data_IF_670913865571
#
_entry.id   IF_670913865571
#
_cell.length_a   1.000
_cell.length_b   1.000
_cell.length_c   1.000
_cell.angle_alpha   90.00
_cell.angle_beta   90.00
_cell.angle_gamma   90.00
#
_symmetry.space_group_name_H-M   'P 1'
#
loop_
_entity.id
_entity.type
_entity.pdbx_description
1 polymer ?
#
# COMPACT_ATOMS: atom_id res chain seq x y z
N UNK A 1 19.57 16.59 12.80
CA UNK A 1 18.60 16.65 13.62
C UNK A 1 18.09 15.79 14.74
N UNK A 2 17.22 16.23 15.54
CA UNK A 2 17.35 15.17 16.60
C UNK A 2 16.80 13.74 16.52
N UNK A 3 16.88 13.20 15.62
CA UNK A 3 16.58 11.70 15.38
C UNK A 3 17.91 11.33 14.89
N UNK A 4 18.75 11.91 14.53
CA UNK A 4 20.11 11.31 14.37
C UNK A 4 20.96 11.27 15.58
N UNK A 5 20.42 12.08 16.32
CA UNK A 5 20.60 12.10 17.89
C UNK A 5 20.94 10.91 18.40
N UNK A 6 19.40 11.01 18.60
CA UNK A 6 18.31 9.33 19.45
C UNK A 6 19.56 8.34 18.54
N UNK A 7 19.52 7.80 17.28
CA UNK A 7 20.11 6.95 16.64
C UNK A 7 21.59 6.75 17.21
N UNK A 8 22.23 8.23 17.02
CA UNK A 8 23.33 7.59 17.89
C UNK A 8 23.53 7.44 19.42
N UNK A 9 22.96 8.07 20.07
CA UNK A 9 22.44 8.12 21.49
C UNK A 9 22.27 6.28 21.65
N UNK A 10 21.49 5.82 20.67
CA UNK A 10 21.24 4.16 20.85
C UNK A 10 22.46 3.38 20.02
N UNK A 11 23.84 3.89 19.81
CA UNK A 11 24.37 3.49 19.61
C UNK A 11 24.44 2.58 18.11
N UNK A 12 23.51 3.45 17.36
CA UNK A 12 23.49 3.19 15.90
C UNK A 12 23.00 2.02 15.62
N UNK A 13 21.81 1.47 16.26
CA UNK A 13 20.98 0.05 16.83
C UNK A 13 19.90 0.49 15.41
N UNK A 14 19.52 -0.82 14.97
CA UNK A 14 18.89 -1.16 14.23
C UNK A 14 17.31 -0.25 14.32
N UNK A 15 16.15 0.22 13.82
CA UNK A 15 15.91 1.65 14.33
C UNK A 15 14.16 0.43 13.96
N UNK A 16 13.26 0.06 14.90
CA UNK A 16 11.82 -0.09 14.76
C UNK A 16 10.77 0.59 14.77
N UNK A 17 10.77 1.58 15.19
CA UNK A 17 10.32 2.48 15.31
C UNK A 17 10.25 3.70 15.61
N UNK A 18 9.62 5.11 15.04
CA UNK A 18 10.36 6.33 15.46
C UNK A 18 8.61 6.81 15.96
N UNK A 19 8.09 7.79 17.01
CA UNK A 19 7.52 8.25 17.12
C UNK A 19 7.93 10.04 17.64
N UNK A 20 6.55 10.80 17.21
CA UNK A 20 6.81 12.17 17.31
C UNK A 20 5.99 12.83 17.35
N UNK A 21 5.66 13.45 18.68
CA UNK A 21 4.43 14.79 18.88
C UNK A 21 5.18 15.99 19.06
N UNK A 22 4.40 17.08 19.63
CA UNK A 22 4.43 18.44 19.84
C UNK A 22 5.32 18.74 20.57
N UNK A 23 6.20 17.92 21.52
CA UNK A 23 7.09 17.91 22.69
C UNK A 23 7.64 16.37 22.95
N UNK A 24 8.02 15.99 22.15
CA UNK A 24 8.65 14.82 22.52
C UNK A 24 8.85 14.38 21.15
N UNK A 25 10.61 13.34 20.83
CA UNK A 25 10.82 12.48 19.95
C UNK A 25 11.25 11.23 20.31
N UNK A 26 11.14 9.85 19.89
CA UNK A 26 11.10 8.99 20.34
C UNK A 26 12.04 8.11 19.49
N UNK A 27 12.48 7.38 19.54
CA UNK A 27 12.91 6.07 18.63
C UNK A 27 13.21 4.57 19.34
N UNK A 28 12.48 3.79 18.93
CA UNK A 28 12.43 2.17 19.25
C UNK A 28 14.06 1.76 18.45
N UNK A 29 15.15 1.07 19.17
CA UNK A 29 15.88 0.27 18.73
C UNK A 29 16.18 -1.07 18.89
N UNK A 30 16.22 -1.50 18.16
CA UNK A 30 16.59 -3.06 18.63
C UNK A 30 18.23 -3.07 19.08
N UNK A 31 18.68 -2.94 20.56
CA UNK A 31 19.60 -3.01 20.85
C UNK A 31 19.94 -4.42 21.90
N UNK A 32 20.85 -5.20 21.14
CA UNK A 32 21.06 -7.01 22.32
C UNK A 32 19.67 -7.97 21.74
N UNK A 33 19.15 -8.50 22.88
CA UNK A 33 18.08 -9.32 22.91
C UNK A 33 16.87 -8.46 22.90
N UNK A 34 16.63 -7.13 23.31
CA UNK A 34 15.44 -6.72 23.67
C UNK A 34 15.64 -5.36 23.18
N UNK A 35 14.37 -4.80 22.76
CA UNK A 35 13.88 -3.21 22.10
C UNK A 35 14.23 -2.44 23.58
N UNK A 36 15.11 -0.99 22.83
CA UNK A 36 15.40 0.33 23.84
C UNK A 36 14.81 1.05 23.27
N UNK A 37 13.95 1.85 23.73
CA UNK A 37 13.68 3.44 23.91
C UNK A 37 13.59 4.45 24.17
N UNK A 38 14.72 5.38 22.81
CA UNK A 38 15.68 6.75 23.30
C UNK A 38 14.25 7.26 23.38
N UNK A 39 14.28 8.53 23.90
CA UNK A 39 13.51 9.54 24.01
C UNK A 39 13.87 10.91 24.19
N UNK A 40 13.85 11.84 23.38
CA UNK A 40 14.33 13.67 23.54
C UNK A 40 13.03 14.00 24.10
N UNK A 41 13.04 14.60 24.75
CA UNK A 41 11.95 15.49 25.19
C UNK A 41 12.61 16.60 26.37
N UNK A 42 12.19 18.26 25.84
CA UNK A 42 12.79 19.66 26.65
C UNK A 42 14.47 18.92 26.44
N UNK A 43 14.49 19.00 25.79
CA UNK A 43 16.02 18.99 25.04
C UNK A 43 16.87 17.92 25.87
N UNK A 44 16.37 16.97 26.90
CA UNK A 44 16.83 16.22 27.30
C UNK A 44 16.53 14.48 26.55
N UNK A 45 17.81 13.45 26.54
CA UNK A 45 17.87 12.48 26.11
C UNK A 45 17.77 11.56 27.26
N UNK A 46 16.77 10.27 26.98
CA UNK A 46 16.97 9.58 28.14
C UNK A 46 16.32 8.39 27.35
N UNK A 47 16.64 7.28 28.57
CA UNK A 47 16.53 5.60 27.29
C UNK A 47 15.69 4.92 28.95
N UNK A 48 14.88 4.37 28.66
CA UNK A 48 13.86 3.08 28.72
C UNK A 48 13.80 2.08 28.45
N UNK A 49 13.48 0.46 28.73
CA UNK A 49 13.28 -0.40 28.38
C UNK A 49 11.63 -0.39 27.35
N UNK A 50 11.44 -1.26 26.52
CA UNK A 50 10.28 -1.13 26.10
C UNK A 50 9.30 -2.15 27.37
N UNK A 51 7.70 -1.66 27.30
CA UNK A 51 7.02 -2.38 28.27
C UNK A 51 6.13 -3.12 27.62
N UNK A 52 6.50 -4.32 27.73
CA UNK A 52 5.47 -5.53 26.60
C UNK A 52 6.03 -5.45 25.30
N UNK A 53 5.99 -7.15 25.08
CA UNK A 53 5.30 -7.53 23.39
C UNK A 53 5.72 -6.93 22.29
N UNK A 54 6.17 -6.06 22.07
CA UNK A 54 6.46 -5.09 20.89
C UNK A 54 7.23 -6.01 19.71
N UNK A 55 5.65 -7.06 19.05
CA UNK A 55 6.64 -7.50 17.94
C UNK A 55 7.26 -7.04 17.05
N UNK A 56 8.28 -8.09 16.32
CA UNK A 56 9.89 -7.75 15.86
C UNK A 56 9.19 -7.10 14.66
N UNK A 57 9.50 -5.96 14.46
CA UNK A 57 9.56 -4.96 13.83
C UNK A 57 10.31 -4.78 12.42
N UNK A 58 10.26 -4.79 11.27
CA UNK A 58 11.80 -4.47 10.41
C UNK A 58 11.94 -3.86 10.50
N UNK A 59 13.78 -3.47 10.81
CA UNK A 59 14.48 -2.36 10.89
C UNK A 59 14.24 -1.32 9.46
N UNK A 60 14.31 -0.53 9.50
CA UNK A 60 14.37 0.54 8.95
C UNK A 60 15.42 2.06 9.37
N UNK A 61 16.16 2.74 7.97
CA UNK A 61 16.42 4.06 8.56
C UNK A 61 15.70 4.75 8.23
N UNK A 62 15.22 5.87 9.50
CA UNK A 62 14.63 6.81 9.63
C UNK A 62 15.08 8.31 8.24
N UNK A 63 16.07 8.08 7.75
CA UNK A 63 16.67 9.08 6.72
C UNK A 63 16.30 8.81 5.37
N UNK A 64 15.72 7.21 5.41
CA UNK A 64 14.71 6.87 4.19
C UNK A 64 13.35 7.50 4.25
N UNK A 65 12.59 8.43 5.02
CA UNK A 65 11.69 9.37 5.67
C UNK A 65 11.76 10.51 5.28
N UNK A 66 10.55 10.95 4.53
CA UNK A 66 10.60 12.81 4.15
C UNK A 66 10.54 13.36 5.84
N UNK A 67 10.93 13.06 6.73
CA UNK A 67 10.86 13.65 7.38
C UNK A 67 10.84 15.41 7.98
N UNK A 68 11.42 16.22 6.67
CA UNK A 68 11.87 17.13 6.85
C UNK A 68 10.74 17.73 6.49
N UNK A 69 9.95 17.20 5.93
CA UNK A 69 8.43 17.45 5.48
C UNK A 69 7.26 17.47 6.82
N UNK A 70 7.62 17.37 7.76
CA UNK A 70 6.78 16.98 8.65
C UNK A 70 5.70 17.99 8.95
N UNK A 71 5.95 19.46 8.95
CA UNK A 71 5.06 20.36 8.75
C UNK A 71 4.28 19.95 7.48
N UNK A 72 4.21 19.79 6.93
CA UNK A 72 3.14 19.50 5.12
C UNK A 72 2.87 18.36 5.98
N UNK A 73 3.32 17.39 6.49
CA UNK A 73 2.96 15.89 6.47
C UNK A 73 1.89 16.05 7.58
N UNK A 74 1.59 16.99 8.95
CA UNK A 74 1.17 17.67 9.44
C UNK A 74 -0.53 17.95 9.20
N UNK A 75 0.18 18.89 8.41
CA UNK A 75 -0.77 19.89 8.00
C UNK A 75 -1.78 18.99 7.18
N UNK A 76 -1.62 18.29 6.12
CA UNK A 76 -2.35 17.73 4.80
C UNK A 76 -2.88 16.46 6.06
N UNK A 77 -2.04 15.73 6.93
CA UNK A 77 -3.18 15.14 7.90
C UNK A 77 -4.18 15.94 8.68
N UNK A 78 -4.24 16.84 9.41
CA UNK A 78 -5.65 17.36 9.62
C UNK A 78 -6.37 17.62 8.80
N UNK A 79 -5.79 18.41 7.67
CA UNK A 79 -7.04 18.51 6.38
C UNK A 79 -8.17 17.01 6.14
N UNK A 80 -6.91 15.84 6.37
CA UNK A 80 -7.60 14.75 5.82
C UNK A 80 -9.06 14.19 6.85
N UNK A 81 -8.10 13.99 8.58
CA UNK A 81 -8.86 13.93 9.56
C UNK A 81 -9.44 15.13 10.10
N UNK A 82 -10.02 16.02 9.08
CA UNK A 82 -10.75 17.10 10.57
C UNK A 82 -9.98 17.86 11.74
N UNK A 83 -9.08 17.04 11.88
CA UNK A 83 -8.54 17.83 13.54
C UNK A 83 -6.89 17.89 13.29
N UNK A 84 -6.38 18.92 13.87
CA UNK A 84 -5.40 19.53 14.10
C UNK A 84 -4.59 19.31 15.57
N UNK A 85 -5.40 18.87 16.53
CA UNK A 85 -5.45 18.50 17.99
C UNK A 85 -4.52 17.09 18.27
N UNK A 86 -3.52 17.33 18.77
CA UNK A 86 -2.85 15.89 19.57
C UNK A 86 -2.31 14.73 18.37
N UNK A 87 -1.64 15.90 17.95
CA UNK A 87 -1.05 14.97 16.35
C UNK A 87 -0.19 14.14 17.02
N UNK A 88 -0.31 12.71 16.52
CA UNK A 88 1.08 11.91 16.65
C UNK A 88 1.26 11.45 15.31
N UNK A 89 2.46 11.50 14.85
CA UNK A 89 3.17 10.60 13.99
C UNK A 89 4.29 9.85 14.05
N UNK A 90 3.92 8.46 13.49
CA UNK A 90 4.64 7.44 13.82
C UNK A 90 5.41 6.60 12.43
N UNK A 91 6.72 6.45 12.33
CA UNK A 91 7.00 5.33 11.34
C UNK A 91 7.24 4.29 12.02
N UNK A 92 6.37 2.93 11.29
CA UNK A 92 6.78 2.11 11.92
C UNK A 92 6.45 0.53 10.54
N UNK A 93 6.44 -0.53 10.72
CA UNK A 93 5.92 -1.70 10.17
C UNK A 93 4.66 -1.38 9.89
N UNK A 94 3.95 -1.68 8.69
CA UNK A 94 2.84 -1.61 8.79
C UNK A 94 2.17 -3.36 8.33
N UNK A 95 2.76 -3.64 7.15
CA UNK A 95 2.41 -5.05 7.03
C UNK A 95 3.52 -5.87 6.04
N UNK A 96 4.44 -6.86 6.37
CA UNK A 96 5.15 -7.60 5.38
C UNK A 96 6.14 -7.05 4.84
N UNK A 97 6.64 -5.81 6.11
CA UNK A 97 8.27 -5.22 6.15
C UNK A 97 8.15 -3.87 5.06
N UNK A 98 6.44 -3.53 4.84
CA UNK A 98 6.30 -2.42 4.77
C UNK A 98 6.47 -1.26 5.74
N UNK A 99 7.42 -0.33 5.88
CA UNK A 99 7.38 0.50 6.73
C UNK A 99 6.89 2.05 5.76
N UNK A 100 5.49 2.78 7.10
CA UNK A 100 5.27 3.95 6.59
C UNK A 100 5.15 4.72 7.52
N UNK A 101 4.84 5.84 7.38
CA UNK A 101 4.22 7.16 7.93
C UNK A 101 2.88 6.95 8.69
N UNK A 102 2.54 7.54 9.84
CA UNK A 102 0.94 7.71 9.89
C UNK A 102 1.47 8.28 11.05
N UNK A 103 -0.28 9.49 10.91
CA UNK A 103 -0.29 10.74 11.83
C UNK A 103 -2.27 10.40 12.40
N UNK A 104 -2.17 10.54 13.56
CA UNK A 104 -3.52 9.81 14.42
C UNK A 104 -3.62 11.27 14.97
N UNK A 105 -5.09 11.57 14.89
CA UNK A 105 -5.18 12.99 16.34
C UNK A 105 -5.86 12.32 17.64
N UNK A 106 -6.15 13.50 18.33
CA UNK A 106 -6.99 13.01 19.46
C UNK A 106 -7.53 14.31 20.24
N UNK A 107 -9.30 14.54 20.46
CA UNK A 107 -9.82 13.29 20.27
C UNK A 107 -10.44 13.60 18.95
N UNK A 108 -10.14 13.00 18.04
CA UNK A 108 -10.61 11.96 16.73
C UNK A 108 -9.71 11.50 15.73
N UNK A 109 -10.52 10.56 15.01
CA UNK A 109 -9.94 9.01 15.37
C UNK A 109 -9.89 8.30 14.02
N UNK A 110 -8.97 9.20 12.96
CA UNK A 110 -8.95 8.94 11.66
C UNK A 110 -7.27 8.46 11.12
N UNK A 111 -6.51 7.33 11.55
CA UNK A 111 -5.46 7.34 11.52
C UNK A 111 -5.05 7.59 9.79
N UNK A 112 -4.27 8.84 9.13
CA UNK A 112 -3.83 9.00 8.28
C UNK A 112 -2.83 9.02 7.45
N UNK A 113 -2.26 7.92 6.25
CA UNK A 113 -1.20 7.16 5.66
C UNK A 113 -0.39 7.82 5.04
N UNK A 114 1.11 8.01 4.93
CA UNK A 114 2.07 8.47 4.51
C UNK A 114 3.02 7.55 3.54
N UNK A 115 3.32 7.67 2.27
CA UNK A 115 4.33 6.82 1.71
C UNK A 115 5.96 7.62 2.16
N UNK A 116 7.08 6.87 2.13
CA UNK A 116 8.51 7.58 2.71
C UNK A 116 8.65 8.86 2.27
N UNK A 117 8.10 9.19 0.67
CA UNK A 117 8.33 10.73 0.57
C UNK A 117 7.84 12.22 0.62
N UNK A 118 6.49 11.16 1.91
CA UNK A 118 5.81 12.58 2.55
C UNK A 118 4.28 12.32 1.81
N UNK A 119 4.24 12.05 0.52
CA UNK A 119 3.17 11.91 -0.50
C UNK A 119 2.02 11.03 0.66
N UNK A 120 0.85 11.78 0.44
CA UNK A 120 -0.32 10.75 1.33
C UNK A 120 -0.86 9.90 0.48
N UNK A 121 -1.48 8.83 1.48
CA UNK A 121 -2.07 7.59 0.74
C UNK A 121 -3.81 7.93 0.59
N UNK A 122 -4.10 8.02 -0.34
CA UNK A 122 -5.14 8.71 -0.61
C UNK A 122 -6.00 7.72 -0.58
N UNK A 123 -7.68 8.18 -0.37
CA UNK A 123 -8.60 6.93 -0.93
C UNK A 123 -8.96 6.93 -2.20
N UNK A 124 -9.24 5.91 -2.47
CA UNK A 124 -9.30 5.26 -3.95
C UNK A 124 -10.74 5.18 -4.33
N UNK A 125 -11.12 5.91 -5.33
CA UNK A 125 -12.16 5.58 -6.33
C UNK A 125 -11.89 4.98 -7.59
N UNK A 126 -12.43 3.66 -7.32
CA UNK A 126 -11.84 2.55 -8.43
C UNK A 126 -12.15 3.07 -9.93
N UNK A 127 -13.61 3.91 -9.75
CA UNK A 127 -13.66 4.45 -11.05
C UNK A 127 -12.77 5.38 -11.59
N UNK A 128 -11.90 6.23 -11.22
CA UNK A 128 -11.30 7.39 -11.61
C UNK A 128 -10.00 6.98 -12.48
N UNK A 129 -9.65 7.01 -13.16
CA UNK A 129 -8.12 6.51 -14.11
C UNK A 129 -6.95 6.88 -13.17
N UNK A 130 -7.41 8.36 -12.36
CA UNK A 130 -5.97 8.42 -11.68
C UNK A 130 -5.96 7.64 -10.25
N UNK A 131 -7.25 7.46 -9.54
CA UNK A 131 -7.27 7.12 -8.15
C UNK A 131 -6.62 5.45 -8.42
N UNK A 132 -7.04 4.46 -10.03
CA UNK A 132 -7.14 3.14 -10.29
C UNK A 132 -4.94 3.37 -10.29
N UNK A 133 -4.83 4.03 -11.05
CA UNK A 133 -3.18 4.23 -11.43
C UNK A 133 -2.69 4.19 -9.84
N UNK A 134 -2.91 5.06 -9.01
CA UNK A 134 -2.46 4.63 -7.57
C UNK A 134 -2.62 3.19 -6.80
N UNK A 135 -3.99 2.96 -6.91
CA UNK A 135 -3.68 1.40 -7.02
C UNK A 135 -3.58 0.32 -7.34
N UNK A 136 -3.08 0.30 -8.44
CA UNK A 136 -2.42 -0.37 -9.18
C UNK A 136 -0.61 0.22 -8.93
N UNK A 137 -0.32 1.07 -8.56
CA UNK A 137 0.86 1.32 -8.64
C UNK A 137 1.56 0.90 -6.80
N UNK A 138 0.64 0.67 -5.73
CA UNK A 138 0.64 0.08 -4.48
C UNK A 138 0.55 -1.06 -4.57
N UNK A 139 -0.63 -1.80 -4.99
CA UNK A 139 -0.37 -3.30 -5.36
C UNK A 139 0.43 -3.68 -6.06
N UNK A 140 0.94 -3.81 -7.19
CA UNK A 140 1.95 -3.96 -8.16
C UNK A 140 3.74 -4.02 -7.17
N UNK A 141 3.60 -2.84 -6.44
CA UNK A 141 5.21 -2.09 -5.31
C UNK A 141 5.91 -2.77 -5.87
N UNK A 142 6.61 -2.25 -7.37
CA UNK A 142 7.89 -2.82 -8.04
C UNK A 142 7.69 -3.88 -8.76
N UNK A 143 6.95 -4.51 -8.04
CA UNK A 143 7.37 -5.91 -9.08
C UNK A 143 7.73 -5.99 -10.77
N UNK A 144 7.90 -6.84 -11.00
CA UNK A 144 8.54 -6.49 -12.76
C UNK A 144 7.54 -7.81 -13.11
N UNK A 145 6.91 -8.41 -12.63
CA UNK A 145 6.22 -9.39 -13.52
C UNK A 145 4.89 -9.97 -12.32
N UNK A 146 3.80 -10.11 -12.83
CA UNK A 146 2.48 -10.26 -11.74
C UNK A 146 1.68 -11.48 -12.65
N UNK A 147 0.92 -12.52 -12.03
CA UNK A 147 0.47 -13.67 -12.40
C UNK A 147 -1.19 -12.99 -12.48
N UNK A 148 -1.47 -12.66 -11.95
CA UNK A 148 -2.86 -11.90 -11.79
C UNK A 148 -3.06 -10.20 -11.58
N UNK A 149 -4.09 -10.08 -11.84
CA UNK A 149 -4.54 -8.60 -11.18
C UNK A 149 -6.20 -8.76 -10.90
N UNK A 150 -6.57 -8.65 -10.07
CA UNK A 150 -8.56 -8.53 -9.89
C UNK A 150 -8.54 -7.26 -9.02
N UNK A 151 -10.08 -7.16 -9.60
CA UNK A 151 -10.79 -6.17 -8.86
C UNK A 151 -12.30 -6.75 -8.40
N UNK A 152 -12.06 -6.70 -7.35
CA UNK A 152 -13.27 -6.75 -6.29
C UNK A 152 -14.41 -5.58 -6.00
N UNK A 153 -15.69 -5.90 -6.37
CA UNK A 153 -16.39 -4.80 -6.39
C UNK A 153 -16.71 -4.13 -4.72
N UNK A 154 -16.19 -3.00 -4.54
CA UNK A 154 -16.38 -2.21 -3.16
C UNK A 154 -15.45 -2.98 -1.73
N UNK A 155 -14.67 -3.30 -2.77
CA UNK A 155 -13.54 -4.40 -2.00
C UNK A 155 -12.19 -3.75 -1.92
N UNK A 156 -11.67 -4.04 -2.94
CA UNK A 156 -10.15 -3.93 -3.40
C UNK A 156 -9.95 -3.87 -4.70
N UNK A 157 -8.57 -3.92 -5.30
CA UNK A 157 -7.86 -4.22 -6.09
C UNK A 157 -6.45 -5.25 -5.82
N UNK A 158 -6.43 -6.37 -6.38
CA UNK A 158 -5.30 -7.02 -5.70
C UNK A 158 -4.69 -7.84 -6.95
N UNK A 159 -3.43 -7.49 -6.61
CA UNK A 159 -2.12 -8.05 -7.32
C UNK A 159 -1.35 -9.44 -6.82
N UNK A 160 -1.48 -10.55 -7.56
CA UNK A 160 -0.70 -11.73 -6.89
C UNK A 160 0.81 -11.93 -7.65
N UNK A 161 2.06 -11.74 -7.14
CA UNK A 161 3.29 -11.62 -7.84
C UNK A 161 4.09 -13.52 -7.57
N UNK A 162 4.50 -13.39 -8.00
CA UNK A 162 5.57 -14.94 -7.98
C UNK A 162 6.57 -14.89 -6.78
N UNK A 163 6.75 -15.85 -6.00
CA UNK A 163 7.65 -15.77 -5.12
C UNK A 163 8.69 -16.89 -5.16
N UNK A 164 9.77 -16.98 -4.72
CA UNK A 164 10.43 -18.42 -4.73
C UNK A 164 9.99 -19.55 -4.30
N UNK A 165 9.09 -19.33 -4.01
CA UNK A 165 8.53 -20.72 -3.63
C UNK A 165 7.42 -21.36 -4.31
N UNK A 166 7.37 -22.56 -5.00
CA UNK A 166 6.81 -22.85 -5.70
C UNK A 166 4.91 -23.51 -5.46
N UNK A 167 4.15 -23.11 -6.07
CA UNK A 167 2.63 -22.98 -5.59
C UNK A 167 2.17 -21.53 -4.63
N UNK A 168 3.25 -21.04 -4.29
CA UNK A 168 2.66 -19.72 -3.29
C UNK A 168 2.93 -18.66 -3.91
N UNK A 169 2.19 -17.42 -3.77
CA UNK A 169 2.16 -16.32 -4.61
C UNK A 169 1.91 -15.05 -3.37
N UNK A 170 2.49 -14.07 -3.76
CA UNK A 170 1.91 -12.73 -3.05
C UNK A 170 0.91 -12.14 -3.28
N UNK A 171 0.37 -12.00 -2.48
CA UNK A 171 -1.03 -11.15 -2.81
C UNK A 171 -0.97 -10.34 -2.10
N UNK A 172 -1.12 -8.66 -2.73
CA UNK A 172 -1.19 -7.46 -2.03
C UNK A 172 -2.19 -6.94 -2.75
N UNK A 173 -2.71 -6.56 -1.56
CA UNK A 173 -4.15 -6.27 -1.98
C UNK A 173 -4.31 -4.07 -1.49
N UNK A 174 -4.70 -3.44 -2.25
CA UNK A 174 -4.90 -2.15 -2.44
C UNK A 174 -6.52 -1.23 -2.58
N UNK A 175 -6.84 -1.76 -0.91
CA UNK A 175 -8.80 -1.30 -0.62
C UNK A 175 -9.00 -0.02 -0.92
N UNK A 176 -10.10 0.93 -0.70
CA UNK A 176 -10.08 1.76 -1.11
C UNK A 176 -9.33 2.62 0.38
N UNK A 177 -9.25 2.66 1.89
CA UNK A 177 -9.39 3.75 2.40
C UNK A 177 -7.69 2.79 3.38
N UNK A 178 -7.52 2.16 2.68
CA UNK A 178 -6.21 1.43 3.85
C UNK A 178 -5.17 1.27 2.63
N UNK A 179 -3.77 1.62 2.97
CA UNK A 179 -2.56 1.69 2.40
C UNK A 179 -2.41 -0.38 1.70
N UNK A 180 -2.02 -0.70 0.38
CA UNK A 180 -1.37 -1.80 0.21
C UNK A 180 -1.13 -2.63 1.24
N UNK A 181 -1.66 -4.04 1.67
CA UNK A 181 -1.11 -5.13 2.72
C UNK A 181 -1.03 -6.70 1.75
N UNK A 182 -0.15 -7.29 2.07
CA UNK A 182 0.69 -7.97 1.63
C UNK A 182 -0.01 -9.56 2.13
N UNK A 183 0.11 -10.82 1.43
CA UNK A 183 -0.53 -12.08 1.95
C UNK A 183 0.82 -13.11 1.60
N UNK A 184 0.99 -14.27 1.84
CA UNK A 184 1.16 -15.32 0.96
C UNK A 184 0.10 -16.30 0.94
N UNK A 185 -0.19 -16.55 0.09
CA UNK A 185 -1.22 -17.80 -0.19
C UNK A 185 -0.74 -18.64 -1.30
N UNK A 186 -1.51 -19.79 -1.02
CA UNK A 186 -1.41 -21.19 -2.30
C UNK A 186 -2.07 -20.40 -3.70
N UNK A 187 -1.14 -20.08 -4.51
CA UNK A 187 -1.46 -19.87 -6.06
C UNK A 187 -0.63 -20.28 -6.66
N UNK A 188 -1.12 -20.53 -8.02
CA UNK A 188 -0.13 -20.31 -9.33
C UNK A 188 0.10 -19.27 -9.80
N UNK A 189 1.34 -19.01 -10.21
CA UNK A 189 1.32 -17.72 -10.79
C UNK A 189 3.13 -18.39 -11.82
N UNK A 190 3.01 -19.53 -12.32
CA UNK A 190 3.38 -20.09 -13.75
C UNK A 190 3.44 -18.89 -15.26
N UNK A 191 1.86 -18.70 -15.24
CA UNK A 191 1.82 -17.52 -16.43
C UNK A 191 2.07 -16.39 -15.72
N UNK A 192 2.91 -15.20 -16.37
CA UNK A 192 3.07 -14.03 -15.79
C UNK A 192 2.81 -13.08 -16.77
N UNK A 193 2.51 -11.84 -16.82
CA UNK A 193 3.10 -10.71 -17.57
C UNK A 193 3.24 -9.09 -17.15
N UNK A 194 3.94 -8.63 -17.64
CA UNK A 194 4.53 -6.95 -17.15
C UNK A 194 3.47 -6.40 -16.67
N UNK A 195 3.85 -5.70 -15.52
CA UNK A 195 2.35 -4.98 -14.92
C UNK A 195 2.56 -3.28 -16.11
N UNK A 196 3.53 -3.00 -16.63
CA UNK A 196 3.82 -1.93 -17.16
C UNK A 196 2.53 -2.08 -18.72
N UNK A 197 1.69 -3.13 -19.11
CA UNK A 197 0.76 -3.20 -20.31
C UNK A 197 -0.40 -2.92 -19.22
N UNK A 198 -0.54 -2.53 -18.02
CA UNK A 198 -1.78 -2.25 -17.09
C UNK A 198 -1.89 -0.86 -17.46
N UNK A 199 -2.82 -0.40 -18.45
CA UNK A 199 -2.92 0.99 -18.27
C UNK A 199 -4.10 1.54 -17.81
N UNK A 200 -4.32 2.37 -16.86
CA UNK A 200 -6.05 2.70 -15.71
C UNK A 200 -6.86 2.91 -17.03
N UNK A 201 -6.34 4.09 -17.59
CA UNK A 201 -7.61 4.71 -18.57
C UNK A 201 -8.02 3.27 -19.55
N UNK A 202 -7.62 2.25 -20.10
CA UNK A 202 -7.89 1.63 -20.73
C UNK A 202 -8.85 0.27 -19.71
N UNK A 203 -8.40 -0.10 -18.77
CA UNK A 203 -9.27 -0.70 -17.76
C UNK A 203 -10.21 0.32 -17.44
N UNK A 204 -10.26 1.46 -16.99
CA UNK A 204 -11.89 2.13 -16.56
C UNK A 204 -12.72 2.52 -17.83
N UNK A 205 -12.39 2.58 -19.04
CA UNK A 205 -13.17 2.48 -20.55
C UNK A 205 -13.82 1.49 -20.89
N UNK A 206 -13.10 0.31 -20.70
CA UNK A 206 -13.32 -1.24 -20.60
C UNK A 206 -14.82 -1.36 -19.22
N UNK A 207 -14.52 -0.81 -18.23
CA UNK A 207 -15.32 -1.18 -17.54
C UNK A 207 -17.09 0.02 -17.61
N UNK A 208 -16.54 0.81 -18.40
CA UNK A 208 -17.68 1.89 -18.20
C UNK A 208 -18.73 1.23 -19.77
N UNK A 209 -18.17 0.72 -20.71
CA UNK A 209 -18.57 0.28 -21.74
C UNK A 209 -19.34 -1.14 -21.44
N UNK A 210 -19.00 -2.03 -20.35
CA UNK A 210 -19.23 -2.98 -20.01
C UNK A 210 -20.33 -3.02 -18.87
N UNK A 211 -20.35 -1.98 -17.89
CA UNK A 211 -21.02 -1.66 -17.42
C UNK A 211 -22.40 -0.81 -18.37
N UNK A 212 -22.21 -0.12 -19.13
CA UNK A 212 -23.28 0.38 -19.70
C UNK A 212 -24.33 -0.70 -20.82
N UNK A 213 -23.62 -1.78 -20.84
CA UNK A 213 -24.17 -3.20 -21.49
C UNK A 213 -24.74 -3.75 -20.47
N UNK A 214 -24.62 -3.75 -19.37
CA UNK A 214 -24.57 -4.78 -18.57
C UNK A 214 -25.95 -4.09 -17.59
N UNK A 215 -25.88 -2.88 -17.89
CA UNK A 215 -27.54 -1.82 -17.24
C UNK A 215 -26.86 -1.68 -15.86
N UNK A 216 -24.97 -1.66 -15.58
CA UNK A 216 -24.99 -1.60 -13.97
C UNK A 216 -24.04 -0.37 -13.75
N UNK A 217 -23.57 -0.13 -12.53
CA UNK A 217 -22.17 0.90 -12.25
C UNK A 217 -21.03 -0.29 -12.30
N UNK A 218 -19.27 0.56 -13.05
CA UNK A 218 -18.61 0.10 -13.32
C UNK A 218 -18.21 -0.22 -11.89
N UNK A 219 -18.02 0.61 -10.79
CA UNK A 219 -18.06 0.44 -9.22
C UNK A 219 -18.52 -1.43 -9.07
N UNK A 220 -19.61 -2.21 -9.61
CA UNK A 220 -20.17 -3.04 -8.90
C UNK A 220 -19.72 -4.43 -9.63
N UNK A 221 -18.57 -4.37 -10.46
CA UNK A 221 -18.43 -5.14 -11.58
C UNK A 221 -17.24 -5.41 -11.44
N UNK A 222 -16.87 -7.21 -11.27
CA UNK A 222 -15.80 -7.21 -10.84
C UNK A 222 -15.09 -7.68 -11.94
N UNK A 223 -13.74 -7.78 -12.14
CA UNK A 223 -12.87 -7.97 -13.46
C UNK A 223 -11.35 -8.58 -12.93
N UNK A 224 -11.07 -9.38 -13.62
CA UNK A 224 -9.13 -10.28 -13.61
C UNK A 224 -8.68 -10.24 -15.15
N UNK A 225 -7.66 -9.49 -15.02
CA UNK A 225 -6.71 -9.66 -16.00
C UNK A 225 -5.20 -10.83 -15.39
N UNK A 226 -5.38 -11.84 -16.40
CA UNK A 226 -4.57 -12.86 -16.45
C UNK A 226 -3.88 -13.23 -18.23
N UNK A 227 -2.75 -13.41 -17.49
CA UNK A 227 -2.14 -14.33 -18.87
C UNK A 227 -3.16 -15.27 -19.78
N UNK A 228 -3.52 -15.23 -20.97
CA UNK A 228 -4.23 -15.86 -21.77
C UNK A 228 -3.77 -16.60 -22.61
N UNK A 229 -3.06 -18.29 -22.58
CA UNK A 229 -2.58 -19.46 -23.06
C UNK A 229 -2.84 -19.17 -24.77
N UNK A 230 -3.88 -18.76 -25.04
CA UNK A 230 -3.90 -18.81 -26.93
C UNK A 230 -3.35 -17.83 -27.57
N UNK A 231 -3.81 -16.39 -26.69
CA UNK A 231 -3.40 -15.30 -27.26
C UNK A 231 -1.50 -14.86 -26.93
N UNK A 232 -1.32 -15.45 -25.64
CA UNK A 232 0.13 -15.42 -25.30
C UNK A 232 0.02 -13.88 -25.01
N UNK A 233 -0.62 -13.12 -24.23
CA UNK A 233 -1.11 -12.13 -23.81
C UNK A 233 -1.71 -11.73 -22.67
N UNK A 234 -2.31 -10.83 -21.63
CA UNK A 234 -2.67 -10.33 -20.94
C UNK A 234 -4.36 -9.73 -21.32
N UNK A 235 -4.89 -10.62 -20.56
CA UNK A 235 -6.46 -9.91 -21.23
C UNK A 235 -7.51 -10.32 -19.79
N UNK A 236 -8.06 -8.96 -19.79
CA UNK A 236 -8.88 -8.52 -19.08
C UNK A 236 -10.27 -9.27 -19.20
N UNK A 237 -10.96 -9.96 -18.33
CA UNK A 237 -12.06 -10.60 -18.18
C UNK A 237 -12.92 -10.12 -17.21
N UNK A 238 -14.16 -9.72 -17.49
CA UNK A 238 -15.48 -9.08 -17.01
C UNK A 238 -16.63 -10.02 -17.39
N UNK A 239 -17.78 -10.36 -16.11
CA UNK A 239 -18.90 -10.87 -16.51
C UNK A 239 -19.63 -9.75 -16.62
N UNK A 240 -20.74 -10.02 -17.93
CA UNK A 240 -21.68 -9.25 -18.53
C UNK A 240 -22.78 -9.87 -18.78
N UNK A 241 -23.93 -9.83 -18.03
CA UNK A 241 -25.26 -10.50 -17.95
C UNK A 241 -25.09 -11.59 -18.17
N UNK A 242 -24.33 -13.08 -16.94
CA UNK A 242 -23.63 -14.40 -16.94
C UNK A 242 -23.04 -14.40 -18.55
N UNK A 243 -22.51 -13.54 -19.46
CA UNK A 243 -21.23 -13.99 -20.32
C UNK A 243 -19.79 -12.95 -19.97
N UNK A 244 -19.00 -13.96 -20.64
CA UNK A 244 -17.54 -13.36 -19.53
C UNK A 244 -17.05 -12.65 -20.94
N UNK A 245 -17.20 -11.69 -20.86
CA UNK A 245 -16.60 -10.97 -21.87
C UNK A 245 -14.92 -10.19 -22.11
N UNK A 246 -13.75 -10.98 -22.71
CA UNK A 246 -12.42 -10.44 -22.79
C UNK A 246 -12.28 -9.55 -23.33
N UNK A 247 -11.03 -8.80 -22.95
CA UNK A 247 -10.41 -7.44 -23.69
C UNK A 247 -8.93 -7.52 -23.47
N UNK A 248 -8.15 -7.09 -24.49
CA UNK A 248 -6.55 -6.61 -24.08
C UNK A 248 -6.15 -5.57 -23.65
N UNK A 249 -5.30 -5.54 -23.77
CA UNK A 249 -4.81 -4.19 -22.53
C UNK A 249 -4.74 -2.75 -23.72
N UNK A 250 -5.16 -3.19 -24.69
CA UNK A 250 -5.33 -1.65 -25.38
C UNK A 250 -6.97 -1.25 -25.06
N UNK A 251 -7.84 -2.25 -24.83
CA UNK A 251 -9.27 -2.45 -24.70
C UNK A 251 -10.15 -3.07 -26.42
N UNK A 252 -9.22 -3.96 -26.69
CA UNK A 252 -9.87 -4.67 -28.05
C UNK A 252 -11.00 -5.81 -27.87
N UNK A 253 -12.10 -5.76 -28.23
CA UNK A 253 -12.96 -6.71 -27.65
C UNK A 253 -11.80 -8.46 -28.45
N UNK A 254 -11.60 -9.68 -27.55
CA UNK A 254 -11.60 -10.36 -28.27
C UNK A 254 -12.44 -11.58 -27.32
N UNK A 255 -12.92 -11.59 -26.92
CA UNK A 255 -13.51 -12.46 -26.76
C UNK A 255 -14.52 -13.38 -27.35
N UNK A 256 -14.18 -13.27 -28.46
CA UNK A 256 -14.35 -14.87 -29.52
C UNK A 256 -12.96 -15.20 -29.82
N UNK A 257 -11.93 -15.19 -29.88
CA UNK A 257 -10.61 -15.51 -29.56
C UNK A 257 -10.17 -16.00 -28.58
N UNK A 258 -10.54 -15.98 -27.48
CA UNK A 258 -10.21 -17.09 -25.95
C UNK A 258 -11.26 -17.91 -26.07
N UNK A 259 -12.32 -18.06 -26.57
CA UNK A 259 -13.06 -19.04 -26.18
C UNK A 259 -12.90 -20.45 -26.35
#
# INVERSE_FOLDING_TARGET
MIINELVAASGNGPITKVDITKTALSITAQIGGSPTVWTWQNGKIDSSATQSTQTVSRPFDPDDFAVEKMPTILSKAADISGSHMNQNLQIVEYNQGTVLMTVSTKPESRTVFFRPDGSAINHIDFASPAAMAEALTDAVAGAKQVGQVSYQPGKAIMVDTPTTTPGVVMRRTRSADMPAWAVQRKGDASATFSPTLLHPNVIIHIMNLTAAKANQKPSDMGWTITEDSKLNAPVLRVGVNGVTRAFNTDGTDVTDEVK
#
